data_IF_139567297635
#
_entry.id   IF_139567297635
#
_cell.length_a   1.000
_cell.length_b   1.000
_cell.length_c   1.000
_cell.angle_alpha   90.00
_cell.angle_beta   90.00
_cell.angle_gamma   90.00
#
_symmetry.space_group_name_H-M   'P 1'
#
loop_
_entity.id
_entity.type
_entity.pdbx_description
1 polymer ?
#
# COMPACT_ATOMS: atom_id res chain seq x y z
N UNK A 1 -21.27 3.83 -31.21
CA UNK A 1 -20.51 2.48 -30.91
C UNK A 1 -19.19 2.85 -29.92
N UNK A 2 -18.57 2.24 -28.87
CA UNK A 2 -17.41 2.49 -28.34
C UNK A 2 -16.51 1.81 -28.84
N UNK A 3 -15.30 2.71 -29.05
CA UNK A 3 -13.97 2.32 -29.61
C UNK A 3 -13.95 0.77 -28.73
N UNK A 4 -13.00 -0.06 -29.60
CA UNK A 4 -12.72 -1.38 -28.87
C UNK A 4 -11.07 -1.65 -28.68
N UNK A 5 -10.84 -2.69 -27.97
CA UNK A 5 -8.97 -2.54 -27.51
C UNK A 5 -8.35 -2.63 -29.18
N UNK A 6 -8.84 -2.81 -30.05
CA UNK A 6 -8.65 -3.27 -31.24
C UNK A 6 -8.18 -1.85 -32.86
N UNK A 7 -9.20 -0.71 -31.88
CA UNK A 7 -9.09 1.02 -32.27
C UNK A 7 -7.69 1.62 -31.79
N UNK A 8 -7.67 2.60 -32.07
CA UNK A 8 -6.33 3.20 -32.06
C UNK A 8 -6.10 3.73 -31.00
N UNK A 9 -5.30 3.80 -29.89
CA UNK A 9 -5.35 4.34 -28.93
C UNK A 9 -5.68 5.89 -28.61
N UNK A 10 -5.76 6.61 -29.42
CA UNK A 10 -6.07 7.87 -29.57
C UNK A 10 -7.69 7.94 -29.67
N UNK A 11 -8.37 7.31 -30.46
CA UNK A 11 -9.75 7.16 -30.59
C UNK A 11 -10.25 6.28 -29.08
N UNK A 12 -9.71 5.09 -28.79
CA UNK A 12 -10.13 4.71 -27.63
C UNK A 12 -10.12 5.75 -26.35
N UNK A 13 -9.29 7.06 -26.10
CA UNK A 13 -8.82 7.87 -25.34
C UNK A 13 -9.82 9.34 -25.74
N UNK A 14 -9.85 9.11 -26.61
CA UNK A 14 -11.30 10.54 -26.82
C UNK A 14 -11.99 10.30 -26.54
N UNK A 15 -13.08 9.12 -26.38
CA UNK A 15 -14.63 9.10 -25.62
C UNK A 15 -14.36 9.47 -24.20
N UNK A 16 -13.37 9.71 -23.92
CA UNK A 16 -12.64 9.76 -22.56
C UNK A 16 -13.23 11.62 -22.04
N UNK A 17 -13.23 12.79 -23.30
CA UNK A 17 -12.92 13.92 -22.43
C UNK A 17 -12.03 14.54 -21.59
N UNK A 18 -10.85 13.52 -21.61
CA UNK A 18 -9.66 14.23 -20.56
C UNK A 18 -9.31 15.42 -21.23
N UNK A 19 -8.57 15.80 -20.27
CA UNK A 19 -7.92 16.91 -20.66
C UNK A 19 -6.52 16.75 -20.74
N UNK A 20 -6.31 17.87 -21.57
CA UNK A 20 -4.90 17.07 -22.58
C UNK A 20 -3.94 16.87 -22.16
N UNK A 21 -3.40 17.56 -21.18
CA UNK A 21 -2.69 16.97 -20.23
C UNK A 21 -2.41 15.74 -19.92
N UNK A 22 -3.88 15.35 -19.48
CA UNK A 22 -3.69 13.59 -18.98
C UNK A 22 -3.97 12.72 -20.33
N UNK A 23 -4.74 13.30 -21.43
CA UNK A 23 -4.82 12.63 -22.51
C UNK A 23 -2.96 12.50 -23.01
N UNK A 24 -2.48 13.16 -23.32
CA UNK A 24 -0.79 13.18 -23.69
C UNK A 24 -0.14 12.18 -22.77
N UNK A 25 -0.63 12.24 -21.32
CA UNK A 25 0.35 11.69 -20.44
C UNK A 25 -0.29 9.88 -21.43
N UNK A 26 -1.64 9.51 -21.20
CA UNK A 26 -2.11 8.17 -21.75
C UNK A 26 -1.10 7.86 -22.66
N UNK A 27 -1.01 8.81 -23.88
CA UNK A 27 -0.95 8.66 -25.22
C UNK A 27 0.54 7.93 -25.10
N UNK A 28 1.64 8.52 -24.54
CA UNK A 28 2.86 8.29 -24.40
C UNK A 28 3.57 7.55 -23.18
N UNK A 29 2.64 6.94 -22.60
CA UNK A 29 2.37 6.42 -21.40
C UNK A 29 2.57 4.72 -21.42
N UNK A 30 4.13 4.05 -21.22
CA UNK A 30 4.11 2.55 -21.51
C UNK A 30 3.87 1.88 -20.44
N UNK A 31 3.76 2.34 -19.38
CA UNK A 31 3.83 2.09 -18.02
C UNK A 31 2.73 2.91 -17.24
N UNK A 32 1.79 2.59 -16.38
CA UNK A 32 1.10 3.40 -15.66
C UNK A 32 0.91 2.90 -13.67
N UNK A 33 1.30 3.82 -12.98
CA UNK A 33 1.08 3.12 -11.53
C UNK A 33 -0.71 3.45 -10.71
N UNK A 34 -0.96 2.63 -9.93
CA UNK A 34 -2.18 2.15 -9.93
C UNK A 34 -1.88 2.34 -8.09
N UNK A 35 -2.64 3.38 -7.60
CA UNK A 35 -2.77 3.71 -5.75
C UNK A 35 -4.07 2.85 -5.19
N UNK A 36 -3.63 1.60 -4.89
CA UNK A 36 -4.60 1.19 -3.94
C UNK A 36 -4.76 2.30 -2.34
N UNK A 37 -4.91 1.99 -1.33
CA UNK A 37 -4.92 2.39 -0.07
C UNK A 37 -4.50 1.80 0.94
N UNK A 38 -3.58 0.65 0.66
CA UNK A 38 -3.23 0.39 1.84
C UNK A 38 -1.72 1.37 2.47
N UNK A 39 -1.73 1.54 3.89
CA UNK A 39 -0.75 2.18 4.56
C UNK A 39 0.68 2.44 4.03
N UNK A 40 1.36 1.10 3.27
CA UNK A 40 2.45 1.35 3.09
C UNK A 40 2.62 3.08 1.67
N UNK A 41 1.82 3.33 1.30
CA UNK A 41 1.80 4.41 0.55
C UNK A 41 1.88 5.35 1.10
N UNK A 42 2.01 5.44 2.55
CA UNK A 42 2.77 6.42 3.80
C UNK A 42 4.21 6.68 3.46
N UNK A 43 5.01 5.37 2.72
CA UNK A 43 6.35 4.93 2.54
C UNK A 43 6.51 6.06 1.36
N UNK A 44 5.97 6.22 0.56
CA UNK A 44 5.94 6.94 -1.12
C UNK A 44 5.91 7.98 -1.15
N UNK A 45 6.71 8.72 -2.12
CA UNK A 45 6.45 9.98 -2.28
C UNK A 45 6.17 10.51 -3.15
N UNK A 46 4.86 11.34 -3.36
CA UNK A 46 4.22 12.03 -4.80
C UNK A 46 4.79 12.24 -5.57
N UNK A 47 5.94 13.22 -5.24
CA UNK A 47 6.83 13.67 -6.08
C UNK A 47 7.26 13.28 -7.33
N UNK A 48 8.09 11.73 -7.43
CA UNK A 48 8.43 10.59 -8.01
C UNK A 48 7.21 10.76 -9.34
N UNK A 49 6.34 10.74 -8.98
CA UNK A 49 4.81 10.45 -10.07
C UNK A 49 4.51 11.19 -10.92
N UNK A 50 5.03 12.36 -10.76
CA UNK A 50 4.90 13.98 -11.71
C UNK A 50 4.73 13.59 -13.25
N UNK A 51 5.44 12.64 -13.77
CA UNK A 51 6.14 12.27 -14.65
C UNK A 51 5.11 11.15 -15.43
N UNK A 52 4.57 9.98 -14.61
CA UNK A 52 4.22 9.28 -14.32
C UNK A 52 2.24 8.91 -14.32
N UNK A 53 2.06 8.05 -15.30
CA UNK A 53 0.41 8.34 -15.41
C UNK A 53 -0.25 7.51 -14.32
N UNK A 54 -0.50 8.56 -13.14
CA UNK A 54 -1.08 8.15 -12.21
C UNK A 54 -2.73 7.59 -11.56
N UNK A 55 -2.84 6.18 -11.56
CA UNK A 55 -4.68 6.09 -11.55
C UNK A 55 -5.09 5.67 -10.14
N UNK A 56 -5.28 6.51 -9.52
CA UNK A 56 -5.93 6.50 -7.85
C UNK A 56 -7.63 5.84 -7.98
N UNK A 57 -7.62 5.27 -6.98
CA UNK A 57 -9.35 4.47 -6.52
C UNK A 57 -9.76 5.10 -5.39
N UNK A 58 -10.97 4.75 -5.02
CA UNK A 58 -12.00 5.52 -3.75
C UNK A 58 -11.32 6.69 -3.52
N UNK A 59 -11.34 6.88 -2.08
CA UNK A 59 -11.19 8.06 -1.57
C UNK A 59 -9.36 8.34 -1.38
N UNK A 60 -9.14 8.07 -2.47
CA UNK A 60 -7.28 7.90 -2.66
C UNK A 60 -6.99 9.57 -2.56
N UNK A 61 -7.97 10.46 -2.71
CA UNK A 61 -8.00 11.77 -2.24
C UNK A 61 -7.67 12.46 -1.19
N UNK A 62 -7.83 11.55 0.14
CA UNK A 62 -7.18 11.29 1.77
C UNK A 62 -6.16 11.26 1.74
N UNK A 63 -5.31 10.85 0.50
CA UNK A 63 -3.79 10.83 0.42
C UNK A 63 -3.02 12.17 0.45
N UNK A 64 -1.46 12.28 0.16
CA UNK A 64 -0.85 13.34 -0.50
C UNK A 64 -0.67 13.35 -1.63
N UNK A 65 -1.55 12.36 -2.50
CA UNK A 65 -1.43 11.66 -3.70
C UNK A 65 -2.36 12.30 -4.72
N UNK A 66 -2.18 13.23 -6.30
CA UNK A 66 -3.16 13.70 -6.59
C UNK A 66 -2.96 13.10 -8.09
N UNK A 67 -3.56 11.91 -7.98
CA UNK A 67 -3.98 11.35 -9.63
C UNK A 67 -4.14 11.73 -10.44
N UNK A 68 -3.56 11.55 -11.81
CA UNK A 68 -4.39 11.77 -13.13
C UNK A 68 -5.87 11.51 -13.15
N UNK A 69 -5.99 10.13 -12.86
CA UNK A 69 -7.65 9.55 -13.14
C UNK A 69 -7.68 8.95 -11.65
N UNK A 70 -9.01 8.78 -10.98
CA UNK A 70 -9.82 8.74 -10.56
C UNK A 70 -10.71 7.55 -10.71
N UNK A 71 -10.59 6.38 -10.16
CA UNK A 71 -11.94 5.59 -10.52
C UNK A 71 -12.71 5.12 -9.52
N UNK A 72 -13.61 4.64 -9.33
CA UNK A 72 -14.81 4.36 -8.38
C UNK A 72 -15.99 4.14 -8.72
N UNK A 73 -16.09 2.51 -7.97
CA UNK A 73 -17.15 1.92 -8.58
C UNK A 73 -18.00 1.22 -7.31
N UNK A 74 -17.69 1.75 -6.32
CA UNK A 74 -18.74 2.10 -5.22
C UNK A 74 -19.18 3.09 -4.96
N UNK A 75 -20.70 3.44 -4.87
CA UNK A 75 -21.28 5.24 -4.19
C UNK A 75 -20.68 5.82 -2.65
N UNK A 76 -20.44 4.29 -2.10
CA UNK A 76 -19.86 4.64 -0.75
C UNK A 76 -18.29 4.77 -0.65
N UNK A 77 -17.62 4.65 -1.44
CA UNK A 77 -16.49 5.14 -1.74
C UNK A 77 -16.31 6.31 -2.34
N UNK A 78 -17.10 7.13 -2.99
CA UNK A 78 -16.98 8.39 -3.70
C UNK A 78 -16.34 9.43 -2.84
N UNK A 79 -15.37 10.09 -2.62
CA UNK A 79 -14.94 10.99 -1.46
C UNK A 79 -15.35 12.45 -2.06
N UNK A 80 -16.72 12.84 -1.52
CA UNK A 80 -17.48 13.93 -2.33
C UNK A 80 -16.76 15.19 -1.60
N UNK A 81 -16.45 15.27 -0.72
CA UNK A 81 -15.82 16.69 -0.07
C UNK A 81 -14.41 16.91 -0.92
N UNK A 82 -13.57 15.53 -1.24
CA UNK A 82 -12.48 15.60 -1.92
C UNK A 82 -12.32 16.11 -3.37
N UNK A 83 -13.44 15.87 -3.92
CA UNK A 83 -13.20 16.11 -5.35
C UNK A 83 -13.45 17.26 -5.86
N UNK A 84 -12.75 18.67 -5.33
CA UNK A 84 -11.87 19.49 -5.49
C UNK A 84 -10.34 19.45 -6.02
N UNK A 85 -9.95 17.84 -5.64
CA UNK A 85 -8.62 17.59 -6.07
C UNK A 85 -8.20 16.94 -7.46
N UNK A 86 -9.39 16.41 -7.90
CA UNK A 86 -9.11 15.35 -9.00
C UNK A 86 -9.51 16.32 -10.48
N UNK A 87 -9.03 15.31 -11.61
CA UNK A 87 -8.99 16.29 -12.66
C UNK A 87 -9.88 15.25 -13.48
N UNK A 88 -9.97 14.18 -13.36
CA UNK A 88 -10.74 12.94 -14.19
C UNK A 88 -11.03 11.74 -13.52
N UNK A 89 -12.52 11.52 -13.32
CA UNK A 89 -13.30 10.50 -12.69
C UNK A 89 -13.66 9.46 -13.64
N UNK A 90 -13.54 8.55 -13.58
CA UNK A 90 -14.26 7.27 -14.57
C UNK A 90 -15.08 6.45 -13.00
N UNK A 91 -16.07 6.12 -13.49
CA UNK A 91 -16.97 5.73 -12.83
C UNK A 91 -18.42 5.12 -13.05
N UNK A 92 -18.94 4.30 -12.45
CA UNK A 92 -20.37 3.75 -12.55
C UNK A 92 -21.41 4.84 -13.18
N UNK A 93 -22.57 4.07 -14.15
CA UNK A 93 -23.50 5.29 -14.05
C UNK A 93 -24.21 5.31 -12.95
N UNK A 94 -24.70 4.66 -12.18
CA UNK A 94 -25.38 4.55 -10.97
C UNK A 94 -25.11 5.36 -9.85
N UNK A 95 -23.78 5.64 -10.09
CA UNK A 95 -22.62 6.30 -9.11
C UNK A 95 -22.99 7.62 -9.38
N UNK A 96 -22.63 8.21 -10.85
CA UNK A 96 -22.51 9.06 -11.32
C UNK A 96 -23.81 9.99 -11.43
N UNK A 97 -25.52 8.81 -11.73
CA UNK A 97 -26.58 9.40 -11.18
C UNK A 97 -26.33 10.05 -10.01
N UNK A 98 -26.09 9.19 -8.90
CA UNK A 98 -26.80 9.50 -7.89
C UNK A 98 -25.66 10.64 -7.58
N UNK A 99 -24.60 11.36 -7.83
CA UNK A 99 -23.84 12.15 -7.00
C UNK A 99 -23.74 13.10 -8.13
N UNK A 100 -24.85 13.20 -9.22
CA UNK A 100 -24.17 14.41 -10.51
C UNK A 100 -23.93 15.52 -10.19
N UNK A 101 -24.91 15.54 -9.08
CA UNK A 101 -24.72 17.34 -8.85
C UNK A 101 -23.50 18.08 -8.02
N UNK A 102 -23.08 17.13 -7.21
CA UNK A 102 -21.78 17.05 -6.67
C UNK A 102 -20.57 17.33 -7.37
N UNK A 103 -20.71 16.19 -8.72
CA UNK A 103 -19.51 16.05 -9.36
C UNK A 103 -20.10 17.55 -10.34
N UNK A 104 -20.92 18.02 -10.77
CA UNK A 104 -20.76 18.77 -11.51
C UNK A 104 -20.73 20.41 -10.73
N UNK A 105 -20.57 20.83 -9.91
CA UNK A 105 -20.65 21.17 -8.39
C UNK A 105 -18.57 21.50 -8.35
N UNK A 106 -18.13 20.35 -8.46
CA UNK A 106 -16.64 20.17 -8.76
C UNK A 106 -15.70 20.65 -9.79
N UNK A 107 -16.16 22.03 -9.88
CA UNK A 107 -15.15 22.82 -11.33
C UNK A 107 -13.77 22.33 -11.80
N UNK A 108 -13.38 21.44 -11.06
CA UNK A 108 -11.91 20.43 -11.58
C UNK A 108 -11.99 19.53 -12.39
N UNK A 109 -13.36 19.14 -12.28
CA UNK A 109 -13.87 17.72 -13.25
C UNK A 109 -13.86 18.05 -14.19
N UNK A 110 -12.78 17.42 -15.47
CA UNK A 110 -12.75 17.85 -16.97
C UNK A 110 -14.15 16.86 -17.50
N UNK A 111 -13.88 15.74 -16.85
CA UNK A 111 -14.61 14.92 -17.67
C UNK A 111 -15.25 13.35 -17.05
N UNK A 112 -16.31 12.57 -17.18
CA UNK A 112 -16.94 11.54 -16.73
C UNK A 112 -16.99 10.71 -17.12
N UNK A 113 -16.91 9.29 -17.52
CA UNK A 113 -17.01 8.03 -18.17
C UNK A 113 -17.99 7.01 -17.29
N UNK A 114 -18.91 6.95 -17.83
CA UNK A 114 -20.24 6.15 -18.00
C UNK A 114 -19.87 4.50 -18.14
N UNK A 115 -19.15 3.59 -17.58
CA UNK A 115 -18.90 2.21 -17.60
C UNK A 115 -20.57 1.49 -16.82
N UNK A 116 -21.36 0.51 -17.39
CA UNK A 116 -22.26 -0.27 -17.09
C UNK A 116 -21.67 -1.04 -16.04
N UNK A 117 -22.39 -1.76 -14.98
CA UNK A 117 -21.86 -2.36 -14.18
C UNK A 117 -22.77 -3.85 -14.37
N UNK A 118 -21.93 -5.04 -14.79
CA UNK A 118 -22.76 -6.48 -14.88
C UNK A 118 -22.95 -6.40 -13.93
N UNK A 119 -23.84 -6.79 -12.88
CA UNK A 119 -24.18 -7.32 -11.74
C UNK A 119 -24.76 -8.51 -12.04
N UNK A 120 -23.93 -9.92 -12.18
CA UNK A 120 -24.20 -11.32 -12.47
C UNK A 120 -25.68 -11.39 -11.26
N UNK A 121 -26.76 -11.41 -11.36
CA UNK A 121 -27.50 -11.86 -10.45
C UNK A 121 -27.38 -13.36 -10.09
N UNK A 122 -26.42 -13.94 -10.52
CA UNK A 122 -25.62 -15.39 -10.15
C UNK A 122 -24.69 -15.29 -9.62
N UNK A 123 -24.35 -15.47 -8.19
CA UNK A 123 -23.13 -15.81 -7.78
C UNK A 123 -22.46 -16.61 -8.31
N UNK A 124 -20.94 -15.65 -9.24
CA UNK A 124 -19.93 -16.37 -9.31
C UNK A 124 -19.02 -15.41 -10.09
N UNK A 125 -17.60 -15.03 -9.39
CA UNK A 125 -16.48 -14.48 -10.32
C UNK A 125 -16.06 -15.43 -11.27
N UNK A 126 -16.01 -16.86 -10.45
CA UNK A 126 -15.26 -18.03 -11.38
C UNK A 126 -15.59 -18.04 -13.06
N UNK A 127 -16.49 -16.85 -13.69
CA UNK A 127 -17.29 -16.87 -14.82
C UNK A 127 -16.59 -15.48 -15.79
N UNK A 128 -15.99 -15.10 -15.30
CA UNK A 128 -14.89 -13.91 -16.03
C UNK A 128 -13.85 -14.45 -16.91
N UNK A 129 -14.09 -14.93 -18.09
CA UNK A 129 -13.64 -15.21 -19.05
C UNK A 129 -12.75 -14.59 -19.84
N UNK A 130 -13.21 -13.42 -19.95
CA UNK A 130 -12.51 -12.34 -21.09
C UNK A 130 -12.82 -10.92 -20.29
N UNK A 131 -11.51 -9.67 -20.66
CA UNK A 131 -12.05 -8.31 -20.52
C UNK A 131 -12.72 -7.86 -21.85
N UNK A 132 -14.13 -6.71 -21.13
CA UNK A 132 -14.69 -6.37 -22.57
C UNK A 132 -13.96 -5.47 -23.21
N UNK A 133 -13.53 -6.01 -24.39
CA UNK A 133 -13.12 -5.32 -25.68
C UNK A 133 -12.97 -3.71 -25.76
N UNK A 134 -14.98 -3.45 -25.30
CA UNK A 134 -15.11 -2.12 -25.81
C UNK A 134 -14.94 -1.22 -23.92
N UNK A 135 -14.63 -1.84 -22.74
CA UNK A 135 -14.90 -1.50 -21.40
C UNK A 135 -16.37 -0.36 -21.68
N UNK A 136 -17.78 -1.36 -21.99
CA UNK A 136 -18.69 -0.82 -21.75
C UNK A 136 -18.88 -1.25 -20.63
N UNK A 137 -18.58 -2.49 -19.46
CA UNK A 137 -18.84 -3.01 -18.64
C UNK A 137 -17.85 -3.16 -18.02
N UNK A 138 -17.98 -3.27 -16.57
CA UNK A 138 -17.05 -3.76 -15.75
C UNK A 138 -18.02 -4.77 -14.25
N UNK A 139 -17.71 -5.79 -14.33
CA UNK A 139 -17.68 -7.32 -12.86
C UNK A 139 -17.01 -6.78 -11.89
N UNK A 140 -18.63 -6.62 -11.48
CA UNK A 140 -17.93 -6.09 -9.76
C UNK A 140 -17.98 -6.80 -8.39
N UNK A 141 -16.92 -7.03 -7.90
CA UNK A 141 -15.97 -8.30 -7.10
C UNK A 141 -15.29 -7.75 -5.38
N UNK A 142 -15.60 -6.64 -5.31
CA UNK A 142 -15.44 -5.80 -4.17
C UNK A 142 -13.86 -5.36 -4.26
N UNK A 143 -13.31 -4.90 -5.33
CA UNK A 143 -11.91 -4.41 -5.37
C UNK A 143 -11.84 -3.81 -6.98
N UNK A 144 -12.05 -2.25 -6.34
CA UNK A 144 -11.88 -1.65 -8.08
C UNK A 144 -10.82 -1.45 -8.33
N UNK A 145 -9.42 -1.70 -8.09
CA UNK A 145 -8.22 -2.18 -8.28
C UNK A 145 -8.34 -3.13 -9.51
N UNK A 146 -9.01 -4.52 -9.62
CA UNK A 146 -9.33 -5.07 -10.00
C UNK A 146 -10.52 -5.43 -11.15
N UNK A 147 -11.34 -4.40 -10.35
CA UNK A 147 -12.81 -4.72 -11.70
C UNK A 147 -12.73 -3.10 -12.36
N UNK A 148 -11.89 -2.19 -12.08
CA UNK A 148 -12.05 -1.21 -12.88
C UNK A 148 -10.56 -0.98 -13.26
N UNK A 149 -9.51 -0.26 -12.05
CA UNK A 149 -8.17 0.11 -12.60
C UNK A 149 -7.25 -0.72 -13.69
N UNK A 150 -7.76 -1.64 -13.37
CA UNK A 150 -6.61 -2.55 -14.32
C UNK A 150 -7.42 -2.61 -15.39
N UNK A 151 -8.65 -2.81 -15.70
CA UNK A 151 -9.29 -2.77 -17.02
C UNK A 151 -8.91 -1.55 -17.78
N UNK A 152 -9.37 -0.60 -16.77
CA UNK A 152 -8.99 0.51 -17.77
C UNK A 152 -7.70 1.14 -18.10
N UNK A 153 -6.90 0.36 -17.70
CA UNK A 153 -5.08 0.22 -18.16
C UNK A 153 -4.68 -0.41 -19.43
N UNK A 154 -5.35 -1.47 -19.25
CA UNK A 154 -5.49 -2.60 -20.54
C UNK A 154 -6.18 -1.72 -21.67
N UNK A 155 -7.21 -0.93 -21.87
CA UNK A 155 -7.97 -0.20 -22.42
C UNK A 155 -7.03 0.86 -22.81
N UNK A 156 -6.35 1.64 -21.92
CA UNK A 156 -5.28 2.47 -22.58
C UNK A 156 -4.27 1.85 -23.59
N UNK A 157 -4.15 0.44 -23.83
CA UNK A 157 -2.75 0.30 -24.00
C UNK A 157 -1.51 0.03 -22.93
N UNK A 158 -1.72 0.17 -21.87
CA UNK A 158 -0.46 0.40 -21.20
C UNK A 158 0.33 -1.05 -21.47
N UNK A 159 1.60 -1.12 -21.26
CA UNK A 159 1.81 -2.86 -21.56
C UNK A 159 2.38 -2.85 -19.86
N UNK A 160 3.16 -1.89 -19.06
CA UNK A 160 2.85 -2.21 -17.49
C UNK A 160 2.19 -1.75 -16.20
N UNK A 161 2.18 -2.69 -15.87
CA UNK A 161 1.19 -1.72 -14.43
C UNK A 161 1.58 -1.80 -12.86
N UNK A 162 2.08 -0.93 -12.62
CA UNK A 162 2.77 -1.28 -10.80
C UNK A 162 2.07 -0.82 -9.91
N UNK A 163 0.95 -1.65 -9.10
CA UNK A 163 -0.13 -1.53 -8.13
C UNK A 163 0.76 -1.06 -6.67
N UNK A 164 0.45 -0.10 -5.95
CA UNK A 164 1.25 0.51 -5.08
C UNK A 164 -0.23 0.35 -3.57
N UNK A 165 0.13 0.20 -2.50
CA UNK A 165 -0.33 0.10 -1.53
C UNK A 165 -1.58 -1.18 -1.56
N UNK A 166 -1.14 -2.12 -2.35
CA UNK A 166 -1.71 -3.66 -1.91
C UNK A 166 -1.20 -4.33 -0.64
N UNK A 167 -2.31 -3.74 0.40
CA UNK A 167 -1.55 -4.40 1.55
C UNK A 167 -2.47 -5.64 1.94
N UNK A 168 -3.10 -6.12 1.56
CA UNK A 168 -4.08 -6.83 2.12
C UNK A 168 -4.80 -6.69 3.31
N UNK A 169 -6.13 -6.71 3.23
CA UNK A 169 -6.70 -6.26 4.73
C UNK A 169 -6.28 -6.76 6.02
N UNK A 170 -5.81 -8.06 6.10
CA UNK A 170 -6.01 -9.45 6.84
C UNK A 170 -4.51 -8.94 7.48
N UNK A 171 -3.53 -8.28 6.93
CA UNK A 171 -2.29 -7.64 7.20
C UNK A 171 -1.84 -6.43 7.51
N UNK A 172 -2.97 -5.76 6.69
CA UNK A 172 -2.69 -4.58 7.35
C UNK A 172 -3.31 -3.83 8.60
N UNK A 173 -3.22 -4.66 9.33
CA UNK A 173 -4.30 -4.44 11.00
C UNK A 173 -3.22 -3.83 11.56
N UNK A 174 -3.81 -2.57 12.53
CA UNK A 174 -5.03 -2.18 12.55
C UNK A 174 -6.08 -1.51 11.70
N UNK A 175 -5.48 -0.84 10.43
CA UNK A 175 -6.18 0.13 9.79
C UNK A 175 -6.14 -0.27 8.46
N UNK A 176 -6.80 -0.38 7.72
CA UNK A 176 -6.93 -1.07 6.11
C UNK A 176 -6.34 0.13 5.31
N UNK A 177 -6.61 1.11 5.52
CA UNK A 177 -6.19 2.16 4.66
C UNK A 177 -4.94 3.41 5.43
N UNK A 178 -4.09 4.02 4.01
CA UNK A 178 -3.50 4.98 4.56
C UNK A 178 -3.39 6.14 5.78
N UNK A 179 -5.00 6.33 5.64
CA UNK A 179 -5.89 7.36 6.60
C UNK A 179 -6.39 6.99 7.75
N UNK A 180 -6.42 5.56 7.74
CA UNK A 180 -7.18 5.00 8.96
C UNK A 180 -8.36 3.73 8.29
N UNK A 181 -9.07 3.46 8.75
CA UNK A 181 -10.01 2.63 8.87
C UNK A 181 -11.45 2.94 8.35
N UNK A 182 -11.94 2.32 7.11
CA UNK A 182 -13.51 2.55 6.79
C UNK A 182 -14.07 1.29 7.81
N UNK A 183 -15.20 1.62 7.95
CA UNK A 183 -16.14 0.07 8.41
C UNK A 183 -15.77 -1.34 8.05
N UNK A 184 -15.13 -2.20 8.37
CA UNK A 184 -14.82 -2.86 7.97
C UNK A 184 -16.03 -4.07 7.05
N UNK A 185 -17.42 -3.81 7.37
CA UNK A 185 -18.48 -4.67 7.10
C UNK A 185 -19.05 -4.54 6.14
N UNK A 186 -18.40 -6.10 5.59
CA UNK A 186 -18.89 -6.31 4.28
C UNK A 186 -17.55 -6.33 3.27
N UNK A 187 -16.63 -6.14 4.05
CA UNK A 187 -15.16 -6.26 2.53
C UNK A 187 -14.73 -7.97 2.16
N UNK A 188 -14.50 -7.76 1.29
CA UNK A 188 -14.77 -9.26 0.40
C UNK A 188 -13.12 -9.81 1.16
N UNK A 189 -13.36 -11.10 1.48
CA UNK A 189 -12.63 -12.34 2.10
C UNK A 189 -11.41 -12.06 1.63
N UNK A 190 -10.02 -11.66 1.61
CA UNK A 190 -8.82 -12.11 0.99
C UNK A 190 -8.95 -13.23 0.04
N UNK A 191 -9.00 -14.44 0.40
CA UNK A 191 -8.87 -15.45 -0.71
C UNK A 191 -9.92 -15.28 -1.82
N UNK A 192 -11.00 -14.35 -1.49
CA UNK A 192 -11.75 -14.02 -3.21
C UNK A 192 -10.78 -12.89 -3.77
N UNK A 193 -10.65 -11.49 -2.97
CA UNK A 193 -9.81 -10.90 -3.35
C UNK A 193 -8.79 -11.19 -4.29
N UNK A 194 -7.58 -12.54 -3.92
CA UNK A 194 -6.69 -12.86 -4.39
C UNK A 194 -6.96 -13.76 -5.56
N UNK A 195 -8.06 -14.56 -5.79
CA UNK A 195 -8.60 -14.94 -6.86
C UNK A 195 -8.92 -14.38 -8.08
N UNK A 196 -9.60 -13.03 -7.79
CA UNK A 196 -9.65 -12.56 -8.54
C UNK A 196 -8.61 -11.33 -9.18
N UNK A 197 -7.74 -10.95 -8.24
CA UNK A 197 -6.52 -10.56 -8.78
C UNK A 197 -5.54 -11.49 -9.80
N UNK A 198 -5.52 -12.68 -9.18
CA UNK A 198 -5.21 -13.67 -9.92
C UNK A 198 -5.68 -13.65 -11.75
N UNK A 199 -6.94 -14.40 -11.34
CA UNK A 199 -7.63 -14.23 -12.76
C UNK A 199 -7.63 -13.00 -13.89
N UNK A 200 -7.93 -11.43 -13.38
CA UNK A 200 -7.24 -10.32 -13.71
C UNK A 200 -5.75 -10.30 -14.48
N UNK A 201 -5.49 -10.82 -13.70
CA UNK A 201 -3.79 -11.23 -13.89
C UNK A 201 -3.74 -11.94 -14.70
N UNK A 202 -4.28 -12.73 -15.27
CA UNK A 202 -4.64 -14.15 -16.16
C UNK A 202 -4.50 -13.26 -17.88
N UNK A 203 -6.01 -12.26 -17.90
CA UNK A 203 -6.51 -11.56 -18.81
C UNK A 203 -5.82 -10.66 -18.85
N UNK A 204 -5.18 -10.13 -18.45
CA UNK A 204 -4.63 -8.59 -18.60
C UNK A 204 -3.19 -9.33 -19.44
N UNK A 205 -2.56 -10.46 -18.97
CA UNK A 205 -1.15 -11.23 -20.04
C UNK A 205 -1.77 -11.76 -21.13
N UNK A 206 -2.84 -12.04 -21.38
CA UNK A 206 -3.47 -12.75 -23.24
C UNK A 206 -3.56 -11.31 -24.08
N UNK A 207 -3.33 -10.16 -23.54
CA UNK A 207 -3.25 -8.86 -23.88
C UNK A 207 -2.36 -8.18 -23.80
N UNK A 208 -0.86 -8.80 -23.57
CA UNK A 208 0.12 -8.85 -23.67
C UNK A 208 0.52 -7.89 -22.18
N UNK A 209 0.08 -7.50 -21.22
CA UNK A 209 0.19 -6.33 -19.60
C UNK A 209 0.82 -6.90 -19.27
N UNK A 210 1.63 -6.70 -18.81
CA UNK A 210 2.10 -6.88 -17.19
C UNK A 210 1.97 -6.40 -15.82
N UNK A 211 1.53 -6.92 -14.89
CA UNK A 211 0.92 -6.68 -13.66
C UNK A 211 2.07 -6.65 -12.69
N UNK A 212 2.54 -5.78 -11.83
CA UNK A 212 3.55 -5.94 -10.89
C UNK A 212 2.81 -5.43 -9.39
N UNK A 213 3.10 -5.91 -8.06
CA UNK A 213 2.77 -5.27 -7.14
C UNK A 213 3.96 -4.44 -6.95
N UNK A 214 3.81 -3.35 -6.66
CA UNK A 214 5.47 -2.48 -6.11
C UNK A 214 4.95 -1.89 -4.87
N UNK A 215 4.07 -2.48 -4.39
CA UNK A 215 4.24 -1.60 -2.99
C UNK A 215 5.31 -2.04 -2.06
N UNK A 216 5.67 -0.85 -1.01
CA UNK A 216 6.40 -1.01 -0.02
C UNK A 216 5.90 -2.05 1.08
N UNK A 217 6.37 -3.26 1.45
CA UNK A 217 5.48 -4.04 2.23
C UNK A 217 4.27 -4.93 1.98
N UNK A 218 3.83 -4.84 2.67
CA UNK A 218 1.74 -5.35 2.52
C UNK A 218 1.88 -6.83 2.59
N UNK A 219 1.04 -7.23 2.31
CA UNK A 219 0.81 -8.73 2.55
C UNK A 219 0.20 -9.18 0.89
N UNK A 220 -0.22 -8.41 0.27
CA UNK A 220 -0.53 -9.44 -0.92
C UNK A 220 0.85 -9.80 -1.80
N UNK A 221 0.16 -11.38 -2.13
CA UNK A 221 1.42 -11.77 -2.75
C UNK A 221 0.84 -12.10 -4.30
N UNK A 222 -0.66 -11.68 -5.00
CA UNK A 222 -0.99 -12.40 -5.89
C UNK A 222 -0.19 -11.91 -7.07
N UNK A 223 0.18 -10.82 -7.61
CA UNK A 223 1.29 -9.90 -8.67
C UNK A 223 2.55 -10.37 -7.87
N UNK A 224 3.43 -10.11 -9.06
CA UNK A 224 4.68 -10.27 -9.08
C UNK A 224 5.26 -8.99 -8.36
N UNK A 225 5.84 -9.29 -7.32
CA UNK A 225 6.33 -8.55 -6.37
C UNK A 225 8.21 -7.57 -6.71
N UNK A 226 7.89 -7.05 -7.01
CA UNK A 226 8.99 -5.54 -7.42
C UNK A 226 9.40 -4.20 -6.78
N UNK A 227 10.94 -4.51 -6.24
CA UNK A 227 11.15 -2.98 -5.49
C UNK A 227 10.77 -1.41 -6.47
N UNK A 228 9.95 -1.06 -6.00
CA UNK A 228 9.48 0.57 -6.40
C UNK A 228 10.84 1.53 -6.11
N UNK A 229 12.11 1.46 -5.71
CA UNK A 229 13.09 2.39 -5.42
C UNK A 229 14.32 1.85 -6.62
N UNK A 230 13.89 0.59 -7.21
CA UNK A 230 14.69 0.33 -8.36
C UNK A 230 13.74 0.51 -10.14
N UNK A 231 12.35 1.22 -9.78
CA UNK A 231 11.70 1.32 -10.83
C UNK A 231 12.02 2.66 -10.91
N UNK A 232 11.64 3.39 -10.06
CA UNK A 232 11.17 5.39 -9.63
C UNK A 232 12.03 5.22 -8.81
N UNK A 233 13.43 6.61 -8.88
CA UNK A 233 14.07 7.12 -8.20
C UNK A 233 13.42 8.09 -7.55
N UNK A 234 13.77 8.44 -6.38
CA UNK A 234 13.08 9.26 -5.63
C UNK A 234 11.95 8.81 -4.91
N UNK A 235 11.23 7.97 -5.35
CA UNK A 235 9.98 7.18 -4.63
C UNK A 235 9.63 6.91 -3.50
N UNK A 236 10.67 6.43 -2.64
CA UNK A 236 10.84 5.58 -1.63
C UNK A 236 11.12 7.41 -0.36
N UNK A 237 10.42 7.45 0.50
CA UNK A 237 10.65 9.09 1.56
C UNK A 237 11.87 8.35 2.68
N UNK A 238 12.75 8.79 2.56
CA UNK A 238 14.05 8.58 3.67
C UNK A 238 13.88 9.46 4.24
N UNK A 239 13.99 10.65 4.25
CA UNK A 239 14.53 11.91 4.64
C UNK A 239 13.49 12.04 6.08
N UNK A 240 13.69 11.78 7.24
CA UNK A 240 13.11 12.13 8.20
C UNK A 240 13.61 13.54 9.16
N UNK A 241 12.65 14.32 8.98
CA UNK A 241 13.17 15.31 9.99
C UNK A 241 12.62 15.72 11.78
N UNK A 242 12.98 14.31 12.05
CA UNK A 242 12.30 14.19 13.70
C UNK A 242 13.79 14.22 14.15
N UNK A 243 13.86 15.15 15.43
CA UNK A 243 14.77 14.11 16.44
C UNK A 243 14.67 13.21 16.85
N UNK A 244 15.03 12.09 17.40
CA UNK A 244 15.04 11.40 17.98
C UNK A 244 15.66 11.23 19.19
N UNK A 245 16.47 11.81 19.56
CA UNK A 245 17.75 12.00 21.02
C UNK A 245 16.63 11.73 21.67
N UNK A 246 17.12 10.79 22.61
CA UNK A 246 16.87 10.51 24.28
C UNK A 246 14.99 10.63 24.17
N UNK A 247 14.50 9.74 23.01
CA UNK A 247 13.20 9.52 22.85
C UNK A 247 13.17 7.88 23.08
N UNK A 248 11.89 7.23 23.20
CA UNK A 248 11.75 5.78 23.53
C UNK A 248 10.59 5.43 22.19
N UNK A 249 10.98 4.05 22.04
CA UNK A 249 10.23 3.27 21.31
C UNK A 249 9.53 1.96 21.72
N UNK A 250 8.75 1.49 21.31
CA UNK A 250 8.32 -0.22 21.92
C UNK A 250 8.84 -1.10 21.07
N UNK A 251 9.44 -1.98 21.32
CA UNK A 251 10.07 -3.12 20.32
C UNK A 251 9.86 -4.45 20.66
N UNK A 252 9.24 -5.43 20.87
CA UNK A 252 8.66 -6.80 20.77
C UNK A 252 8.46 -6.87 22.81
N UNK A 253 7.84 -5.87 22.88
CA UNK A 253 7.18 -5.85 24.62
C UNK A 253 8.18 -5.66 25.12
N UNK A 254 9.52 -4.63 24.76
CA UNK A 254 10.36 -3.93 25.49
C UNK A 254 10.25 -2.25 24.96
N UNK A 255 10.86 -1.59 25.86
CA UNK A 255 11.05 -0.21 26.23
C UNK A 255 12.25 -0.10 25.49
N UNK A 256 13.03 0.52 24.31
CA UNK A 256 14.44 0.99 24.15
C UNK A 256 14.14 2.82 23.84
N UNK A 257 15.35 3.13 24.41
CA UNK A 257 15.93 4.85 24.39
C UNK A 257 16.86 4.59 23.28
N UNK A 258 16.69 5.72 22.26
CA UNK A 258 17.38 6.44 20.61
C UNK A 258 18.63 7.12 20.98
N UNK A 259 19.71 6.56 20.92
CA UNK A 259 21.05 7.69 21.38
C UNK A 259 21.40 7.67 19.80
N UNK A 260 21.85 8.48 19.38
CA UNK A 260 22.82 9.08 18.67
C UNK A 260 24.36 7.80 18.09
N UNK A 261 24.30 7.20 16.96
CA UNK A 261 25.56 6.78 17.15
C UNK A 261 27.17 7.52 16.55
N UNK A 262 27.88 7.19 16.17
CA UNK A 262 29.11 7.60 16.61
C UNK A 262 29.05 8.48 14.86
N UNK A 263 28.34 8.42 13.72
CA UNK A 263 28.03 8.74 12.41
C UNK A 263 26.35 9.66 12.67
N UNK A 264 26.58 10.67 12.01
CA UNK A 264 25.58 11.44 12.04
C UNK A 264 24.55 10.60 11.17
N UNK A 265 23.25 10.93 11.44
CA UNK A 265 22.19 9.84 10.86
C UNK A 265 21.78 8.35 11.36
N UNK A 266 22.80 8.26 12.13
CA UNK A 266 23.02 7.05 12.27
C UNK A 266 22.45 6.69 14.19
N UNK A 267 21.60 5.40 14.48
CA UNK A 267 21.24 5.61 15.74
C UNK A 267 21.28 4.28 16.67
N UNK A 268 21.72 4.11 17.58
CA UNK A 268 21.69 2.53 18.37
C UNK A 268 20.18 3.05 19.30
N UNK A 269 19.75 1.36 19.51
CA UNK A 269 18.56 1.32 20.82
C UNK A 269 18.79 0.86 21.76
N UNK A 270 18.83 1.58 22.92
CA UNK A 270 19.17 0.51 24.17
C UNK A 270 18.15 0.34 25.10
N UNK A 271 17.45 -0.60 25.43
CA UNK A 271 16.88 -0.95 26.53
C UNK A 271 17.53 -1.22 27.92
N UNK A 272 16.62 -1.88 29.19
CA UNK A 272 17.01 -2.11 30.40
C UNK A 272 18.10 -3.25 30.58
N UNK A 273 19.27 -3.04 31.82
CA UNK A 273 20.50 -3.56 31.60
C UNK A 273 21.32 -3.95 30.94
N UNK A 274 21.51 -2.52 29.96
CA UNK A 274 22.44 -2.20 29.52
C UNK A 274 22.72 -3.08 28.44
N UNK A 275 21.04 -3.38 27.37
CA UNK A 275 20.66 -4.40 26.15
C UNK A 275 20.35 -3.37 24.93
N UNK A 276 21.47 -3.74 23.81
CA UNK A 276 21.11 -3.36 22.45
C UNK A 276 20.28 -3.93 21.18
N UNK A 277 19.73 -3.25 20.58
CA UNK A 277 18.79 -4.01 19.48
C UNK A 277 19.97 -4.45 18.39
N UNK A 278 19.82 -4.65 18.32
CA UNK A 278 20.84 -5.60 16.80
C UNK A 278 20.29 -6.86 16.21
N UNK A 279 20.42 -7.13 14.78
CA UNK A 279 20.16 -8.28 14.06
C UNK A 279 21.85 -9.33 13.85
N UNK A 280 21.19 -10.42 14.01
CA UNK A 280 21.90 -11.67 13.84
C UNK A 280 21.68 -12.84 12.36
N UNK A 281 22.08 -12.94 11.80
CA UNK A 281 21.73 -13.49 10.59
C UNK A 281 19.87 -12.65 9.79
N UNK A 282 19.86 -11.71 9.87
CA UNK A 282 18.74 -11.49 9.63
C UNK A 282 17.53 -11.15 10.85
N UNK A 283 17.71 -11.75 11.90
CA UNK A 283 16.95 -11.59 13.20
C UNK A 283 17.17 -10.97 14.03
N UNK A 284 16.33 -9.73 15.03
CA UNK A 284 16.55 -9.60 15.62
C UNK A 284 16.57 -9.53 17.24
N UNK A 285 17.01 -9.18 17.87
CA UNK A 285 17.46 -9.47 19.44
C UNK A 285 17.90 -8.02 19.94
N UNK A 286 17.74 -8.60 21.45
CA UNK A 286 18.60 -7.70 22.50
C UNK A 286 19.65 -7.98 23.00
N UNK A 287 20.78 -7.96 22.74
CA UNK A 287 22.18 -8.46 23.46
C UNK A 287 22.68 -7.40 24.51
N UNK A 288 23.59 -7.59 24.98
CA UNK A 288 24.14 -6.50 25.80
C UNK A 288 25.21 -5.81 25.14
N UNK A 289 25.01 -4.85 25.70
CA UNK A 289 25.92 -3.67 24.86
C UNK A 289 27.60 -4.16 25.17
N UNK A 290 28.53 -4.63 24.56
CA UNK A 290 30.02 -4.70 24.61
C UNK A 290 30.85 -3.27 23.52
N UNK A 291 30.50 -2.34 24.55
CA UNK A 291 31.29 -1.44 23.41
C UNK A 291 32.86 -1.54 22.94
N UNK A 292 33.39 -2.76 23.01
CA UNK A 292 34.23 -3.31 22.36
C UNK A 292 34.02 -4.15 20.78
N UNK A 293 33.13 -4.78 20.64
CA UNK A 293 32.94 -5.71 19.94
C UNK A 293 32.41 -5.05 18.27
N UNK A 294 32.66 -4.53 17.76
CA UNK A 294 32.58 -3.86 16.35
C UNK A 294 31.64 -4.53 15.53
N UNK A 295 31.64 -5.96 15.59
CA UNK A 295 30.41 -6.63 14.94
C UNK A 295 29.29 -6.17 15.44
N UNK A 296 29.32 -5.93 16.55
CA UNK A 296 28.00 -5.55 17.29
C UNK A 296 27.60 -4.03 17.43
N UNK A 297 28.43 -3.26 17.26
CA UNK A 297 28.43 -1.94 16.80
C UNK A 297 27.23 -1.85 15.33
N UNK A 298 28.21 -2.25 14.30
CA UNK A 298 27.70 -2.79 12.91
C UNK A 298 26.16 -2.94 13.16
N UNK A 299 26.09 -3.73 13.70
CA UNK A 299 24.65 -5.09 13.82
C UNK A 299 23.25 -3.85 14.48
N UNK A 300 24.18 -3.37 15.18
CA UNK A 300 23.06 -2.62 16.47
C UNK A 300 23.15 -1.11 15.58
N UNK A 301 23.75 -0.61 14.63
CA UNK A 301 23.38 0.76 14.47
C UNK A 301 22.01 0.76 13.12
N UNK A 302 21.20 1.66 13.11
CA UNK A 302 19.75 1.68 12.28
C UNK A 302 19.69 3.45 11.82
N UNK A 303 19.72 3.12 10.12
CA UNK A 303 19.31 4.65 9.67
C UNK A 303 17.42 4.70 9.66
N UNK A 304 17.27 5.94 10.89
CA UNK A 304 15.76 6.53 11.02
C UNK A 304 15.07 7.01 9.80
N UNK A 305 13.86 6.34 9.00
CA UNK A 305 12.95 6.93 8.32
C UNK A 305 11.76 6.74 8.14
N UNK A 306 10.93 7.87 7.51
CA UNK A 306 9.44 7.78 7.74
C UNK A 306 9.11 6.45 7.84
N UNK A 307 7.80 6.45 8.50
CA UNK A 307 7.30 4.67 8.60
C UNK A 307 6.35 4.43 7.63
N UNK A 308 6.14 2.61 7.19
CA UNK A 308 5.54 2.65 6.25
C UNK A 308 3.79 2.68 7.02
N UNK A 309 3.61 3.25 8.15
CA UNK A 309 2.14 3.17 8.63
C UNK A 309 1.57 4.30 8.74
N UNK A 310 2.27 4.88 9.47
CA UNK A 310 1.98 7.20 9.91
C UNK A 310 3.16 7.93 9.87
N UNK A 311 2.88 9.16 9.28
CA UNK A 311 4.03 9.67 8.76
C UNK A 311 4.60 10.69 10.04
N UNK A 312 4.32 10.81 11.27
CA UNK A 312 4.50 10.45 12.29
C UNK A 312 5.53 9.58 13.38
N UNK A 313 5.43 8.33 12.65
CA UNK A 313 6.46 7.30 12.95
C UNK A 313 7.64 7.10 12.59
N UNK A 314 8.29 5.93 12.69
CA UNK A 314 9.60 5.77 11.93
C UNK A 314 9.40 4.03 11.85
N UNK A 315 10.04 4.29 10.85
CA UNK A 315 10.59 2.78 10.62
C UNK A 315 11.91 2.77 10.49
N UNK A 316 12.74 1.13 10.51
CA UNK A 316 14.47 1.36 11.07
C UNK A 316 15.04 0.71 9.60
N UNK A 317 16.17 1.10 9.26
CA UNK A 317 16.65 0.44 8.26
C UNK A 317 17.94 0.16 9.06
N UNK A 318 18.28 -0.95 8.24
CA UNK A 318 20.21 -1.12 8.82
C UNK A 318 21.06 -0.49 7.94
N UNK A 319 22.08 -0.20 8.65
CA UNK A 319 23.04 1.04 8.30
C UNK A 319 24.08 -0.08 7.30
N UNK A 320 23.98 -1.37 7.68
CA UNK A 320 24.89 -2.48 7.38
C UNK A 320 24.87 -3.39 6.36
N UNK A 321 23.04 -3.51 6.35
CA UNK A 321 22.65 -4.04 5.22
C UNK A 321 21.72 -3.26 4.63
N UNK A 322 22.14 -2.73 3.17
CA UNK A 322 21.55 -1.90 2.48
C UNK A 322 20.21 -2.35 2.12
N UNK A 323 19.01 -1.35 2.40
CA UNK A 323 17.59 -1.73 1.82
C UNK A 323 16.90 -2.59 2.42
N UNK A 324 17.28 -2.58 3.85
CA UNK A 324 16.84 -3.91 4.89
C UNK A 324 16.24 -3.45 6.07
N UNK A 325 14.71 -3.67 6.28
CA UNK A 325 14.14 -2.72 7.37
C UNK A 325 13.77 -3.82 8.24
N UNK A 326 13.98 -3.43 9.98
CA UNK A 326 13.09 -3.96 10.63
C UNK A 326 12.15 -4.25 10.69
N UNK A 327 11.32 -5.37 10.19
CA UNK A 327 10.16 -5.60 9.74
C UNK A 327 9.53 -6.82 10.51
N UNK A 328 8.05 -6.75 10.62
CA UNK A 328 7.21 -8.28 11.37
C UNK A 328 6.15 -8.45 9.90
N UNK A 329 5.51 -9.69 10.06
CA UNK A 329 4.52 -9.73 9.75
C UNK A 329 3.46 -10.28 10.52
N UNK A 330 3.45 -10.21 11.75
CA UNK A 330 2.64 -10.10 12.64
C UNK A 330 3.02 -9.86 14.52
N UNK A 331 1.69 -9.88 15.09
CA UNK A 331 2.26 -9.62 16.60
C UNK A 331 3.13 -10.79 17.04
N UNK A 332 2.91 -12.01 16.80
CA UNK A 332 3.53 -13.19 17.42
C UNK A 332 4.95 -13.85 16.42
N UNK A 333 5.32 -13.33 15.58
CA UNK A 333 5.77 -12.98 14.71
C UNK A 333 7.41 -12.67 14.86
N UNK A 334 8.85 -13.07 14.57
CA UNK A 334 9.44 -12.46 15.22
C UNK A 334 10.12 -11.34 14.47
N UNK A 335 10.78 -10.48 14.82
CA UNK A 335 11.21 -9.73 14.04
C UNK A 335 12.70 -9.55 13.07
N UNK A 336 12.64 -9.60 11.70
CA UNK A 336 13.58 -9.74 10.79
C UNK A 336 13.94 -8.83 10.10
N UNK A 337 15.09 -8.52 9.66
CA UNK A 337 15.94 -7.72 8.57
C UNK A 337 15.35 -8.44 6.92
N UNK A 338 13.98 -7.19 6.70
CA UNK A 338 13.61 -8.09 5.18
C UNK A 338 13.50 -6.50 3.66
N UNK A 339 14.28 -7.02 2.85
CA UNK A 339 14.10 -6.10 1.83
C UNK A 339 12.97 -5.68 1.84
N UNK A 340 12.88 -3.65 1.29
CA UNK A 340 11.58 -3.53 0.77
C UNK A 340 10.31 -3.94 0.34
N UNK A 341 10.93 -4.67 -1.18
CA UNK A 341 10.24 -5.45 -1.54
C UNK A 341 9.64 -6.48 -0.76
N UNK A 342 9.59 -6.93 0.60
CA UNK A 342 9.54 -8.31 0.75
C UNK A 342 7.68 -7.99 1.13
N UNK A 343 7.31 -9.21 1.72
CA UNK A 343 5.95 -9.22 2.46
C UNK A 343 6.03 -9.09 3.68
N UNK A 344 5.77 -8.09 4.41
CA UNK A 344 5.38 -7.65 5.51
C UNK A 344 4.11 -6.75 5.90
N UNK A 345 4.12 -6.34 7.26
CA UNK A 345 3.01 -5.87 7.72
C UNK A 345 3.76 -4.15 8.04
N UNK A 346 2.75 -3.08 7.13
CA UNK A 346 3.18 -2.05 7.69
C UNK A 346 3.42 -1.47 8.97
N UNK A 347 2.04 -1.22 9.68
CA UNK A 347 2.04 -1.76 11.08
C UNK A 347 2.90 -2.11 12.00
N UNK A 348 3.63 -3.67 12.12
CA UNK A 348 4.75 -4.71 13.05
C UNK A 348 5.89 -3.91 11.98
N UNK A 349 5.96 -2.88 11.38
CA UNK A 349 7.31 -2.42 10.77
C UNK A 349 7.64 -0.92 10.78
N UNK A 350 6.49 -0.55 11.49
CA UNK A 350 6.88 0.44 11.88
C UNK A 350 6.92 1.32 13.86
N UNK A 351 7.04 1.92 14.29
CA UNK A 351 7.48 2.19 15.44
C UNK A 351 7.18 4.07 15.89
N UNK A 352 5.73 3.78 16.94
CA UNK A 352 5.96 4.74 17.48
C UNK A 352 7.08 5.61 18.34
N UNK A 353 7.34 7.04 18.28
CA UNK A 353 8.62 7.63 18.89
C UNK A 353 7.67 8.42 20.17
N UNK A 354 7.80 8.03 21.43
CA UNK A 354 7.19 8.52 22.36
C UNK A 354 8.62 9.69 23.16
N UNK A 355 8.18 10.45 23.67
CA UNK A 355 8.86 11.56 24.77
C UNK A 355 9.22 11.24 26.72
N UNK A 356 8.23 10.30 26.50
CA UNK A 356 7.71 9.64 27.39
C UNK A 356 8.02 7.93 27.62
N UNK A 357 8.87 7.84 28.44
CA UNK A 357 9.25 6.05 28.97
C UNK A 357 8.11 5.45 29.19
N UNK A 358 6.97 6.00 30.08
CA UNK A 358 5.74 5.23 30.78
C UNK A 358 5.15 5.21 29.50
N UNK A 359 4.33 6.33 28.65
CA UNK A 359 4.07 5.67 27.32
C UNK A 359 4.67 4.53 26.26
N UNK A 360 5.87 4.94 26.25
CA UNK A 360 6.54 3.59 25.47
C UNK A 360 6.04 2.10 26.57
N UNK A 361 6.02 1.63 27.65
CA UNK A 361 6.00 1.29 28.04
C UNK A 361 4.15 0.46 28.22
N UNK A 362 3.00 1.56 27.94
CA UNK A 362 2.04 1.31 27.68
C UNK A 362 1.62 0.46 26.00
N UNK A 363 2.87 1.05 25.46
CA UNK A 363 2.33 0.68 24.10
C UNK A 363 3.49 -0.18 24.03
N UNK A 364 4.36 -1.14 24.97
CA UNK A 364 5.61 -2.35 24.69
C UNK A 364 3.75 -3.51 25.55
N UNK A 365 3.53 -3.06 26.75
CA UNK A 365 2.37 -4.17 27.54
C UNK A 365 1.41 -4.40 25.85
N UNK A 366 0.82 -3.02 25.28
CA UNK A 366 -0.42 -3.71 24.43
C UNK A 366 0.63 -5.06 23.59
N UNK A 367 1.74 -4.20 22.27
CA UNK A 367 1.95 -5.05 22.18
C UNK A 367 2.55 -6.72 22.76
N UNK A 368 2.61 -7.05 24.18
CA UNK A 368 2.90 -7.98 24.69
C UNK A 368 0.90 -8.75 24.52
N UNK A 369 0.02 -8.07 24.82
CA UNK A 369 -0.76 -8.70 25.13
C UNK A 369 -1.67 -9.04 23.71
N UNK A 370 -1.03 -8.46 22.80
CA UNK A 370 -1.65 -8.55 20.84
C UNK A 370 -1.20 -10.04 20.79
N UNK A 371 0.49 -10.23 21.06
CA UNK A 371 1.06 -11.21 20.62
C UNK A 371 0.42 -12.15 21.49
N UNK A 372 -0.43 -12.44 22.79
CA UNK A 372 -0.62 -13.14 23.48
C UNK A 372 -1.73 -14.05 23.24
N UNK A 373 -2.90 -12.83 22.77
CA UNK A 373 -4.01 -13.10 21.80
C UNK A 373 -4.12 -13.70 20.30
N UNK A 374 -2.53 -13.63 20.14
CA UNK A 374 -2.35 -14.23 18.48
C UNK A 374 -2.32 -15.29 18.89
N UNK A 375 -1.28 -15.91 19.90
CA UNK A 375 -1.08 -16.92 20.22
C UNK A 375 -1.69 -17.55 20.64
N UNK A 376 -3.03 -17.61 21.24
CA UNK A 376 -4.21 -18.09 21.55
C UNK A 376 -5.05 -18.67 20.67
N UNK A 377 -5.08 -17.57 19.56
CA UNK A 377 -6.11 -17.72 18.53
C UNK A 377 -5.35 -18.77 17.81
N UNK A 378 -4.18 -19.23 17.17
CA UNK A 378 -3.61 -20.19 16.76
C UNK A 378 -3.85 -21.39 17.57
N UNK A 379 -3.45 -21.51 18.96
CA UNK A 379 -3.71 -22.59 19.56
C UNK A 379 -5.10 -23.17 19.04
N UNK A 380 -6.10 -22.30 19.06
CA UNK A 380 -7.57 -22.44 19.17
C UNK A 380 -7.81 -23.31 17.64
N UNK A 381 -7.39 -22.90 16.63
CA UNK A 381 -7.22 -22.71 15.38
C UNK A 381 -6.56 -24.18 14.90
N UNK A 382 -5.49 -24.42 15.19
CA UNK A 382 -4.82 -25.98 15.63
C UNK A 382 -5.89 -26.83 16.11
N UNK A 383 -6.52 -26.42 17.10
CA UNK A 383 -7.09 -27.53 18.01
C UNK A 383 -8.48 -28.03 17.13
N UNK A 384 -8.96 -26.89 16.49
CA UNK A 384 -10.36 -27.23 15.69
C UNK A 384 -9.74 -27.94 14.44
N UNK A 385 -8.59 -27.79 13.89
CA UNK A 385 -8.16 -28.54 12.64
C UNK A 385 -7.88 -29.86 12.97
N UNK A 386 -7.52 -30.46 14.31
CA UNK A 386 -7.37 -31.62 14.48
C UNK A 386 -8.83 -32.42 15.13
N UNK A 387 -9.58 -31.86 14.90
CA UNK A 387 -11.21 -32.85 15.31
C UNK A 387 -11.78 -32.67 13.65
#
# INVERSE_FOLDING_TARGET
MFPSMSDSREARIARFGFSEDVRNKILRARRCFILGLGPSINKISPSAFERELLIGVNRVMRTSFTPDIVCVSDPMRLDVNNLHKIKNLVTCNHIFEKYKDKIASAGKLRSYHNINVHFPLSKTWDFVDSLDPRLETIYWGGAVITDLAIPLSVYFGIEEIYILGLDDVSRSYPVSHAYGSDDVEGAPESSLVNHLQGRMGYLAAQEGVKIFNASVGGGAFTFKRVALDKILDGAIKRNFDIDISNKYIAFDGNVLCAHPSVKDGIWRFKGEANRVMRHRHNILHLDKDIDEDMQLKLDSDFIVEPSFFRNNWISLRSSNLPRSYVTSTGPAQEFRLRPISSAFSPFFSSFEVFDSKTDAYERAEFDRLLKTVDMQFKSLGRLLASR
#
